data_IF_696128453881
#
_entry.id   IF_696128453881
#
_cell.length_a   1.000
_cell.length_b   1.000
_cell.length_c   1.000
_cell.angle_alpha   90.00
_cell.angle_beta   90.00
_cell.angle_gamma   90.00
#
_symmetry.space_group_name_H-M   'P 1'
#
loop_
_entity.id
_entity.type
_entity.pdbx_description
1 polymer ?
#
# COMPACT_ATOMS: atom_id res chain seq x y z
N UNK A 1 35.76 -15.96 -26.05
CA UNK A 1 35.35 -14.18 -25.77
C UNK A 1 34.13 -14.15 -26.69
N UNK A 2 33.53 -15.18 -27.50
CA UNK A 2 32.13 -15.33 -27.69
C UNK A 2 31.32 -15.39 -27.17
N UNK A 3 31.43 -16.11 -26.42
CA UNK A 3 30.18 -16.69 -25.65
C UNK A 3 29.29 -15.79 -24.52
N UNK A 4 30.16 -14.80 -24.02
CA UNK A 4 29.94 -14.01 -22.84
C UNK A 4 28.95 -12.85 -23.95
N UNK A 5 29.13 -12.78 -25.17
CA UNK A 5 28.55 -11.87 -25.46
C UNK A 5 26.84 -11.98 -26.23
N UNK A 6 26.92 -13.42 -26.45
CA UNK A 6 25.52 -14.10 -26.68
C UNK A 6 24.57 -13.76 -25.59
N UNK A 7 25.35 -14.33 -24.14
CA UNK A 7 24.45 -14.46 -23.17
C UNK A 7 23.75 -12.81 -22.78
N UNK A 8 25.18 -12.18 -23.12
CA UNK A 8 24.20 -10.85 -22.64
C UNK A 8 23.34 -10.82 -23.94
N UNK A 9 23.34 -10.46 -25.12
CA UNK A 9 22.25 -10.27 -26.28
C UNK A 9 21.04 -10.90 -25.93
N UNK A 10 21.18 -12.06 -25.09
CA UNK A 10 20.05 -12.63 -25.12
C UNK A 10 19.50 -12.61 -23.67
N UNK A 11 20.45 -11.89 -22.76
CA UNK A 11 19.45 -11.14 -21.38
C UNK A 11 19.14 -9.82 -21.65
N UNK A 12 19.75 -8.86 -22.69
CA UNK A 12 19.02 -7.87 -23.48
C UNK A 12 18.06 -8.60 -23.97
N UNK A 13 17.90 -9.28 -24.90
CA UNK A 13 16.54 -9.27 -25.37
C UNK A 13 15.67 -10.00 -24.94
N UNK A 14 16.03 -10.83 -23.60
CA UNK A 14 14.81 -11.11 -22.90
C UNK A 14 14.03 -10.12 -21.83
N UNK A 15 14.69 -8.72 -21.75
CA UNK A 15 14.36 -7.28 -21.35
C UNK A 15 13.43 -6.69 -22.41
N UNK A 16 13.58 -7.22 -23.68
CA UNK A 16 12.75 -6.33 -25.18
C UNK A 16 11.41 -7.25 -25.58
N UNK A 17 10.83 -8.31 -24.11
CA UNK A 17 9.62 -8.58 -24.36
C UNK A 17 8.95 -7.17 -23.67
N UNK A 18 7.56 -6.82 -24.44
CA UNK A 18 6.90 -5.59 -24.38
C UNK A 18 5.73 -6.02 -22.93
N UNK A 19 6.81 -4.50 -22.00
CA UNK A 19 6.83 -4.78 -20.89
C UNK A 19 5.41 -3.70 -21.25
N UNK A 20 3.85 -4.07 -20.79
CA UNK A 20 2.89 -3.62 -20.78
C UNK A 20 2.91 -2.96 -19.94
N UNK A 21 3.36 -1.46 -20.17
CA UNK A 21 3.39 -0.60 -18.81
C UNK A 21 1.78 -0.49 -18.14
N UNK A 22 2.07 -0.90 -17.04
CA UNK A 22 1.29 -0.97 -16.00
C UNK A 22 1.15 1.20 -15.60
N UNK A 23 -0.11 1.83 -16.07
CA UNK A 23 -0.71 2.89 -15.89
C UNK A 23 -1.02 3.14 -14.50
N UNK A 24 -0.49 3.67 -13.47
CA UNK A 24 -0.91 4.24 -11.82
C UNK A 24 -1.56 5.45 -11.45
N UNK A 25 -1.48 6.65 -12.78
CA UNK A 25 -1.87 7.79 -12.78
C UNK A 25 -2.26 8.33 -14.21
N UNK A 26 -3.51 9.21 -13.71
CA UNK A 26 -4.00 9.88 -14.67
C UNK A 26 -5.43 9.15 -15.11
N UNK A 27 -6.21 9.77 -16.01
CA UNK A 27 -7.43 9.09 -16.63
C UNK A 27 -7.30 7.83 -17.38
N UNK A 28 -5.82 7.40 -17.64
CA UNK A 28 -5.25 5.82 -18.40
C UNK A 28 -4.51 5.08 -17.59
N UNK A 29 -4.88 5.24 -16.01
CA UNK A 29 -4.36 4.25 -14.82
C UNK A 29 -5.52 3.40 -14.88
N UNK A 30 -4.87 2.12 -14.93
CA UNK A 30 -5.48 0.61 -15.12
C UNK A 30 -5.49 -0.31 -13.68
N UNK A 31 -4.76 0.06 -13.13
CA UNK A 31 -4.67 -0.52 -11.60
C UNK A 31 -5.59 0.46 -10.59
N UNK A 32 -6.24 -0.76 -9.60
CA UNK A 32 -6.84 0.33 -8.70
C UNK A 32 -6.22 1.14 -7.64
N UNK A 33 -5.83 2.56 -6.95
CA UNK A 33 -5.05 2.23 -6.10
C UNK A 33 -5.51 2.00 -4.74
N UNK A 34 -4.38 0.79 -4.16
CA UNK A 34 -4.78 0.43 -2.63
C UNK A 34 -4.48 1.16 -1.49
N UNK A 35 -3.97 2.18 -1.75
CA UNK A 35 -3.41 3.50 -0.20
C UNK A 35 -3.46 4.80 -1.37
N UNK A 36 -4.28 5.77 -0.56
CA UNK A 36 -3.83 7.03 -1.17
C UNK A 36 -2.92 7.19 -0.77
N UNK A 37 -1.80 7.81 0.16
CA UNK A 37 -0.36 8.13 0.18
C UNK A 37 -0.21 6.79 1.11
N UNK A 38 -0.45 6.32 2.56
CA UNK A 38 -0.47 6.09 3.27
C UNK A 38 -1.54 5.58 4.32
N UNK A 39 -2.94 5.64 3.97
CA UNK A 39 -3.54 5.66 4.37
C UNK A 39 -4.32 4.50 3.27
N UNK A 40 -5.48 3.61 3.70
CA UNK A 40 -5.75 2.68 2.88
C UNK A 40 -7.16 3.02 2.46
N UNK A 41 -7.32 2.22 0.31
CA UNK A 41 -8.21 2.65 0.39
C UNK A 41 -9.36 1.40 0.31
N UNK A 42 -10.55 1.09 -0.79
CA UNK A 42 -11.33 0.22 -0.83
C UNK A 42 -10.81 -0.90 -2.06
N UNK A 43 -9.60 -0.02 -2.56
CA UNK A 43 -8.93 -0.72 -3.49
C UNK A 43 -8.11 -2.43 -3.36
N UNK A 44 -7.89 -3.44 -4.36
CA UNK A 44 -7.63 -4.77 -4.08
C UNK A 44 -6.92 -4.56 -5.27
N UNK A 45 -6.01 -6.08 -5.00
CA UNK A 45 -5.40 -6.45 -5.95
C UNK A 45 -6.31 -7.47 -6.67
N UNK A 46 -6.18 -7.88 -8.05
CA UNK A 46 -6.94 -8.52 -8.90
C UNK A 46 -6.56 -10.20 -8.87
N UNK A 47 -7.65 -11.33 -8.69
CA UNK A 47 -7.11 -12.27 -8.74
C UNK A 47 -6.11 -12.29 -9.08
N UNK A 48 -5.16 -13.29 -8.73
CA UNK A 48 -3.63 -13.70 -8.89
C UNK A 48 -2.63 -12.79 -9.41
N UNK A 49 -3.41 -11.74 -9.05
CA UNK A 49 -1.95 -10.71 -8.96
C UNK A 49 -1.13 -10.49 -7.86
N UNK A 50 0.16 -10.32 -7.99
CA UNK A 50 1.17 -10.01 -7.02
C UNK A 50 1.47 -8.70 -7.25
N UNK A 51 1.83 -7.92 -5.93
CA UNK A 51 2.61 -7.18 -5.53
C UNK A 51 3.64 -6.81 -4.89
N UNK A 52 5.28 -6.46 -5.22
CA UNK A 52 6.28 -6.23 -4.38
C UNK A 52 6.34 -4.81 -4.57
N UNK A 53 6.35 -4.02 -3.18
CA UNK A 53 6.35 -2.76 -2.87
C UNK A 53 7.51 -2.60 -1.68
N UNK A 54 8.18 -1.31 -1.89
CA UNK A 54 9.14 -0.98 -0.92
C UNK A 54 8.57 0.01 -0.62
N UNK A 55 8.82 0.29 1.18
CA UNK A 55 8.66 1.52 1.36
C UNK A 55 9.46 1.92 2.30
N UNK A 56 10.20 3.59 2.18
CA UNK A 56 11.24 3.71 2.45
C UNK A 56 10.76 4.73 3.90
N UNK A 57 11.18 5.14 5.03
CA UNK A 57 10.70 5.83 6.29
C UNK A 57 12.05 6.46 6.68
N UNK A 58 11.51 7.16 7.79
CA UNK A 58 12.83 7.86 8.80
C UNK A 58 13.70 7.13 9.37
N UNK A 59 14.38 7.28 9.35
CA UNK A 59 16.22 6.63 10.80
C UNK A 59 16.82 5.35 9.46
N UNK A 60 16.76 5.77 7.96
CA UNK A 60 17.44 5.18 6.91
C UNK A 60 16.33 3.42 6.98
N UNK A 61 14.92 3.51 7.39
CA UNK A 61 13.97 2.96 7.36
C UNK A 61 13.88 2.44 5.77
N UNK A 62 13.35 0.75 5.63
CA UNK A 62 12.97 0.02 4.90
C UNK A 62 12.12 -0.69 5.21
N UNK A 63 11.55 -1.10 4.07
CA UNK A 63 10.42 -2.49 4.59
C UNK A 63 10.11 -3.16 2.88
N UNK A 64 9.97 -4.00 2.84
CA UNK A 64 9.78 -4.62 1.95
C UNK A 64 8.12 -5.33 1.79
N UNK A 65 7.07 -5.47 0.90
CA UNK A 65 6.05 -5.77 1.58
C UNK A 65 5.57 -6.94 0.36
N UNK A 66 5.46 -8.09 -0.08
CA UNK A 66 4.51 -9.06 -0.80
C UNK A 66 2.97 -9.12 -0.37
N UNK A 67 2.33 -9.02 -1.98
CA UNK A 67 0.84 -9.19 -1.45
C UNK A 67 0.21 -9.62 -2.87
N UNK A 68 -0.49 -10.59 -2.67
CA UNK A 68 -1.75 -11.15 -3.84
C UNK A 68 -3.09 -11.01 -3.43
N UNK A 69 -3.93 -10.79 -4.47
CA UNK A 69 -5.20 -11.04 -4.85
C UNK A 69 -5.51 -12.28 -4.86
N UNK A 70 -5.81 -13.10 -3.46
CA UNK A 70 -6.13 -14.34 -2.83
C UNK A 70 -7.62 -14.98 -4.31
N UNK A 71 -8.66 -13.55 -4.08
CA UNK A 71 -9.72 -14.15 -4.53
C UNK A 71 -10.51 -12.73 -5.01
N UNK A 72 -11.41 -12.83 -5.52
CA UNK A 72 -12.03 -11.41 -6.78
C UNK A 72 -12.06 -10.56 -5.51
N UNK A 73 -12.27 -10.45 -4.40
CA UNK A 73 -12.81 -9.63 -3.36
C UNK A 73 -12.01 -10.02 -1.51
N UNK A 74 -10.54 -10.76 -2.25
CA UNK A 74 -9.76 -11.46 -1.00
C UNK A 74 -8.27 -10.45 -1.62
N UNK A 75 -7.28 -9.57 -0.71
CA UNK A 75 -5.85 -9.56 -0.51
C UNK A 75 -5.66 -10.05 0.23
N UNK A 76 -4.29 -10.43 0.47
CA UNK A 76 -3.54 -10.70 1.80
C UNK A 76 -2.03 -10.21 1.06
N UNK A 77 -1.52 -10.44 2.25
CA UNK A 77 0.15 -10.18 2.21
C UNK A 77 0.64 -10.29 3.14
N UNK A 78 2.27 -9.97 3.42
CA UNK A 78 3.35 -10.17 4.64
C UNK A 78 4.02 -9.12 3.89
N UNK A 79 4.47 -8.25 4.95
CA UNK A 79 5.25 -7.25 5.09
C UNK A 79 6.77 -7.56 6.35
N UNK A 80 7.97 -7.03 5.69
CA UNK A 80 8.95 -7.20 6.87
C UNK A 80 10.15 -5.63 6.55
N UNK A 81 10.74 -5.30 7.90
CA UNK A 81 11.63 -4.51 7.37
C UNK A 81 11.96 -3.97 8.72
N UNK A 82 13.08 -2.50 8.54
CA UNK A 82 13.79 -2.24 9.91
C UNK A 82 14.10 -0.80 9.91
N UNK A 83 14.73 -0.41 10.61
CA UNK A 83 15.44 1.09 10.58
C UNK A 83 16.67 0.72 10.61
N UNK A 84 17.37 1.67 10.42
CA UNK A 84 19.09 1.95 9.89
C UNK A 84 19.50 0.96 8.88
N UNK A 85 18.58 0.47 8.09
CA UNK A 85 19.24 -0.43 6.98
C UNK A 85 19.84 0.50 6.02
N UNK A 86 19.35 2.00 5.70
CA UNK A 86 20.31 2.39 4.84
C UNK A 86 20.72 3.38 5.81
N UNK A 87 22.22 3.29 5.35
CA UNK A 87 23.12 4.49 6.02
C UNK A 87 23.84 3.92 6.77
N UNK A 88 24.86 4.72 7.89
CA UNK A 88 25.27 4.25 8.75
C UNK A 88 25.22 3.62 9.94
N UNK A 89 23.91 3.67 10.09
CA UNK A 89 23.79 2.83 11.88
C UNK A 89 23.62 1.81 11.64
N UNK A 90 23.79 1.09 12.61
CA UNK A 90 24.05 -0.26 12.91
C UNK A 90 21.74 -0.61 12.69
N UNK A 91 21.49 -1.70 11.64
CA UNK A 91 20.27 -2.11 11.00
C UNK A 91 19.56 -2.45 12.51
N UNK A 92 18.53 -2.54 12.91
CA UNK A 92 17.48 -2.54 13.64
C UNK A 92 16.40 -3.87 13.11
N UNK A 93 15.98 -4.87 13.07
CA UNK A 93 14.71 -5.44 11.86
C UNK A 93 14.07 -5.52 13.37
N UNK A 94 12.52 -5.60 12.64
CA UNK A 94 11.33 -5.57 13.29
C UNK A 94 11.74 -7.04 13.93
N UNK A 95 10.93 -7.60 14.83
CA UNK A 95 10.76 -8.80 15.12
C UNK A 95 9.75 -10.03 14.44
N UNK A 96 8.57 -9.47 14.16
CA UNK A 96 8.17 -10.19 13.51
C UNK A 96 7.27 -9.56 11.88
N UNK A 97 7.16 -10.42 10.51
CA UNK A 97 6.51 -9.60 9.81
C UNK A 97 5.52 -9.11 10.15
N UNK A 98 4.74 -8.28 9.40
CA UNK A 98 3.49 -7.88 9.53
C UNK A 98 2.67 -8.25 8.44
N UNK A 99 1.39 -8.58 8.68
CA UNK A 99 0.67 -9.70 8.02
C UNK A 99 -0.64 -8.25 7.40
N UNK A 100 -0.91 -8.46 6.10
CA UNK A 100 -2.39 -7.62 5.51
C UNK A 100 -3.21 -8.74 5.28
N UNK A 101 -4.53 -8.44 5.56
CA UNK A 101 -6.26 -9.82 5.13
C UNK A 101 -6.64 -7.91 4.92
N UNK A 102 -7.24 -7.95 3.30
CA UNK A 102 -8.15 -6.69 3.01
C UNK A 102 -9.23 -7.60 2.64
N UNK A 103 -10.83 -7.35 2.98
CA UNK A 103 -11.62 -7.96 2.02
C UNK A 103 -12.72 -7.05 1.18
N UNK A 104 -12.99 -6.92 0.79
CA UNK A 104 -14.32 -5.94 -0.05
C UNK A 104 -15.81 -7.07 0.37
N UNK A 105 -16.36 -5.76 0.51
CA UNK A 105 -17.77 -6.04 1.12
C UNK A 105 -18.59 -5.97 0.24
N UNK A 106 -18.31 -4.71 -0.26
CA UNK A 106 -19.13 -3.86 -1.17
C UNK A 106 -18.27 -3.41 -2.63
N UNK A 107 -18.42 -3.38 -3.64
CA UNK A 107 -18.07 -3.24 -5.10
C UNK A 107 -18.94 -1.88 -4.86
N UNK A 108 -18.21 -0.98 -5.85
CA UNK A 108 -18.96 0.38 -6.30
C UNK A 108 -19.67 0.38 -7.18
N UNK A 109 -20.77 1.40 -7.14
CA UNK A 109 -21.85 1.79 -8.07
C UNK A 109 -22.02 2.74 -7.75
N UNK A 110 -23.39 3.18 -8.71
CA UNK A 110 -23.38 4.80 -8.83
C UNK A 110 -23.72 5.31 -7.63
N UNK A 111 -24.69 4.47 -6.57
CA UNK A 111 -25.37 4.76 -5.55
C UNK A 111 -24.72 4.72 -4.17
N UNK A 112 -23.51 3.83 -4.11
CA UNK A 112 -22.51 3.79 -2.74
C UNK A 112 -21.19 3.46 -3.56
N UNK A 113 -20.35 3.92 -2.49
CA UNK A 113 -18.82 3.30 -2.61
C UNK A 113 -18.53 1.99 -2.53
N UNK A 114 -17.35 1.79 -2.62
CA UNK A 114 -17.01 0.66 -2.75
C UNK A 114 -16.52 0.21 -1.34
N UNK A 115 -16.64 -0.35 -0.32
CA UNK A 115 -16.37 -0.64 0.93
C UNK A 115 -15.94 -1.92 1.30
N UNK A 116 -14.10 -1.78 1.81
CA UNK A 116 -13.30 -2.45 2.19
C UNK A 116 -13.18 -2.81 3.89
N UNK A 117 -13.16 -3.98 4.22
CA UNK A 117 -13.13 -4.16 5.85
C UNK A 117 -10.86 -4.78 5.71
N UNK A 118 -10.66 -4.47 6.60
CA UNK A 118 -9.16 -5.16 6.84
C UNK A 118 -8.39 -5.50 8.05
N UNK A 119 -7.56 -5.81 7.89
CA UNK A 119 -6.63 -6.34 8.82
C UNK A 119 -5.00 -5.84 8.59
N UNK A 120 -4.47 -4.97 9.33
CA UNK A 120 -3.24 -4.83 9.05
C UNK A 120 -2.26 -4.42 10.27
N UNK A 121 -1.67 -5.35 10.23
CA UNK A 121 -0.32 -5.37 11.99
C UNK A 121 0.91 -4.55 11.66
N UNK A 122 1.13 -3.80 10.26
CA UNK A 122 2.28 -3.49 9.99
C UNK A 122 2.94 -2.20 10.79
N UNK A 123 2.91 -1.31 11.50
CA UNK A 123 3.42 -0.06 11.62
C UNK A 123 4.70 0.71 11.22
N UNK A 124 4.94 1.08 11.40
CA UNK A 124 6.21 2.42 10.70
C UNK A 124 7.35 2.51 11.30
N UNK A 125 7.92 2.75 10.94
CA UNK A 125 9.51 3.09 11.57
C UNK A 125 10.11 2.15 12.74
N UNK A 126 10.68 2.65 14.24
CA UNK A 126 11.05 2.03 15.10
C UNK A 126 10.32 1.20 15.92
N UNK A 127 10.29 0.32 16.50
CA UNK A 127 9.44 -0.62 17.23
C UNK A 127 10.06 -0.43 18.47
N UNK A 128 9.27 0.46 19.93
CA UNK A 128 9.42 0.16 20.78
C UNK A 128 9.08 -0.44 21.46
N UNK A 129 9.76 -1.59 21.98
CA UNK A 129 9.84 -2.91 22.87
C UNK A 129 9.35 -2.41 24.31
N UNK A 130 9.62 -1.27 25.44
CA UNK A 130 8.81 -1.04 26.09
C UNK A 130 7.31 -0.50 26.39
N UNK A 131 6.57 -0.12 25.31
CA UNK A 131 5.36 0.68 24.68
C UNK A 131 5.05 -0.81 23.85
N UNK A 132 5.43 -1.80 23.09
CA UNK A 132 4.72 -2.68 22.29
C UNK A 132 4.44 -2.60 21.21
N UNK A 133 4.87 -1.15 20.56
CA UNK A 133 3.77 -0.03 19.40
C UNK A 133 5.52 0.20 18.99
N UNK A 134 4.79 0.49 17.20
CA UNK A 134 5.09 1.11 16.39
C UNK A 134 5.41 2.87 16.54
N UNK A 135 6.53 3.19 16.33
CA UNK A 135 6.68 5.09 16.17
C UNK A 135 4.94 5.10 15.46
N UNK A 136 5.41 4.91 14.21
CA UNK A 136 3.47 5.27 13.77
C UNK A 136 2.81 3.84 13.82
N UNK A 137 2.01 3.82 14.49
CA UNK A 137 1.23 2.54 14.89
C UNK A 137 0.48 2.10 13.49
N UNK A 138 0.70 0.48 13.10
CA UNK A 138 0.04 -0.45 12.45
C UNK A 138 -1.74 0.41 12.70
N UNK A 139 -2.06 0.05 11.11
CA UNK A 139 -3.74 0.45 11.23
C UNK A 139 -4.31 -0.55 12.14
N UNK A 140 -4.75 -1.81 11.97
CA UNK A 140 -5.14 -2.98 13.00
C UNK A 140 -6.15 -2.99 12.04
N UNK A 141 -7.26 -2.92 13.05
CA UNK A 141 -8.56 -3.36 12.37
C UNK A 141 -8.96 -2.30 11.34
N UNK A 142 -9.61 -2.38 10.39
CA UNK A 142 -9.83 -0.95 9.37
C UNK A 142 -10.84 -1.07 8.84
N UNK A 143 -11.91 -0.10 8.03
CA UNK A 143 -12.47 0.07 7.23
C UNK A 143 -12.49 1.22 6.29
N UNK A 144 -12.75 0.95 4.94
CA UNK A 144 -12.22 2.08 4.34
C UNK A 144 -13.19 2.36 3.06
N UNK A 145 -13.56 2.97 2.66
CA UNK A 145 -14.46 3.46 1.41
C UNK A 145 -13.56 4.54 0.44
N UNK A 146 -13.97 3.87 -0.62
CA UNK A 146 -13.81 4.64 -1.79
C UNK A 146 -14.65 5.07 -2.89
N UNK A 147 -14.86 5.94 -3.58
CA UNK A 147 -15.94 6.81 -4.45
C UNK A 147 -15.14 7.15 -5.89
N UNK A 148 -15.89 7.25 -6.76
CA UNK A 148 -14.61 7.25 -7.65
C UNK A 148 -15.84 8.16 -8.89
N UNK A 149 -15.47 9.79 -9.06
CA UNK A 149 -16.24 10.42 -10.25
C UNK A 149 -15.66 10.41 -11.20
N UNK A 150 -16.09 10.68 -12.73
CA UNK A 150 -15.91 11.19 -13.81
C UNK A 150 -16.18 12.27 -13.76
N UNK A 151 -15.36 13.13 -13.55
CA UNK A 151 -15.43 14.85 -13.62
C UNK A 151 -14.12 15.62 -14.33
N UNK A 152 -14.33 15.87 -15.39
CA UNK A 152 -13.27 16.31 -16.35
C UNK A 152 -11.52 15.36 -16.05
N UNK A 153 -11.84 14.07 -16.66
CA UNK A 153 -10.70 13.14 -15.58
C UNK A 153 -11.65 12.38 -14.84
N UNK A 154 -10.91 11.77 -13.70
CA UNK A 154 -11.27 10.98 -12.28
C UNK A 154 -10.98 12.01 -11.32
N UNK A 155 -12.03 11.59 -10.45
CA UNK A 155 -12.01 12.54 -9.19
C UNK A 155 -12.77 11.46 -8.05
N UNK A 156 -11.85 11.06 -7.01
CA UNK A 156 -11.68 9.85 -6.00
C UNK A 156 -11.53 10.49 -4.81
N UNK A 157 -12.61 10.04 -4.24
CA UNK A 157 -12.73 10.06 -2.68
C UNK A 157 -12.31 8.98 -1.73
N UNK A 158 -11.87 8.90 -0.70
CA UNK A 158 -11.48 8.16 0.24
C UNK A 158 -11.31 8.57 1.38
N UNK A 159 -11.82 7.68 2.10
CA UNK A 159 -12.17 7.49 3.78
C UNK A 159 -12.00 6.61 4.68
N UNK A 160 -11.87 6.50 5.67
CA UNK A 160 -12.07 5.75 6.47
C UNK A 160 -11.79 5.62 8.05
N UNK A 161 -11.78 4.83 9.05
CA UNK A 161 -11.91 4.46 10.16
C UNK A 161 -10.47 3.06 10.28
N UNK A 162 -9.97 2.74 11.53
CA UNK A 162 -8.71 1.98 11.96
C UNK A 162 -8.67 2.35 13.18
N UNK A 163 -8.22 0.75 14.09
CA UNK A 163 -8.26 0.72 15.39
C UNK A 163 -6.97 -0.27 15.68
N UNK A 164 -6.04 0.45 16.02
CA UNK A 164 -4.71 -0.06 16.23
C UNK A 164 -4.83 -1.10 17.86
N UNK A 165 -4.01 -2.35 17.53
CA UNK A 165 -3.57 -3.41 18.61
C UNK A 165 -2.75 -2.76 19.30
N UNK A 166 -1.84 -1.89 19.27
CA UNK A 166 -1.00 -1.79 19.75
C UNK A 166 -0.97 -0.22 20.73
N UNK A 167 -1.97 -1.03 22.09
CA UNK A 167 -2.31 -0.50 23.45
C UNK A 167 -2.01 -0.11 24.64
N UNK A 168 -0.64 -0.76 24.46
CA UNK A 168 0.01 -0.66 25.86
C UNK A 168 0.87 0.70 26.30
N UNK A 169 0.84 1.74 25.69
CA UNK A 169 0.96 2.94 25.53
C UNK A 169 -0.50 3.74 25.97
N UNK A 170 -1.64 3.25 26.45
CA UNK A 170 -2.36 3.57 27.24
C UNK A 170 -3.41 3.91 26.08
N UNK A 171 -3.20 4.25 24.72
CA UNK A 171 -4.05 5.01 23.71
C UNK A 171 -4.97 3.86 23.27
N UNK A 172 -6.15 3.91 23.09
CA UNK A 172 -6.97 2.62 22.35
C UNK A 172 -8.05 3.76 21.75
N UNK A 173 -8.02 4.59 21.23
CA UNK A 173 -8.53 5.50 20.24
C UNK A 173 -9.08 5.09 18.82
N UNK A 174 -9.84 5.14 18.02
CA UNK A 174 -9.77 4.75 17.30
C UNK A 174 -9.74 5.56 15.94
N UNK A 175 -8.94 5.75 15.37
CA UNK A 175 -8.25 6.81 14.29
C UNK A 175 -9.22 7.06 12.61
N UNK A 176 -9.14 8.17 12.33
CA UNK A 176 -10.22 8.38 10.77
C UNK A 176 -8.72 8.95 10.17
N UNK A 177 -9.26 9.00 8.56
CA UNK A 177 -8.29 9.35 7.69
C UNK A 177 -9.44 9.52 6.90
N UNK A 178 -9.07 10.21 5.75
CA UNK A 178 -9.63 10.90 4.47
C UNK A 178 -8.44 11.39 3.06
N UNK A 179 -8.90 11.02 2.14
CA UNK A 179 -7.84 11.12 1.31
C UNK A 179 -8.86 11.41 -0.28
N UNK A 180 -8.22 12.23 -1.21
CA UNK A 180 -8.77 12.63 -2.39
C UNK A 180 -7.59 12.44 -3.71
N UNK A 181 -8.04 11.91 -4.65
CA UNK A 181 -7.40 11.75 -5.90
C UNK A 181 -7.73 12.64 -6.55
N UNK A 182 -7.55 13.05 -7.56
CA UNK A 182 -7.54 14.05 -9.22
C UNK A 182 -6.83 13.78 -10.22
N UNK A 183 -7.50 12.86 -11.45
CA UNK A 183 -6.69 12.77 -12.38
C UNK A 183 -6.35 14.40 -13.63
N UNK A 184 -5.59 14.64 -13.84
CA UNK A 184 -4.91 15.39 -14.84
C UNK A 184 -4.88 14.99 -16.21
N UNK A 185 -5.23 14.81 -17.24
CA UNK A 185 -5.01 14.29 -18.52
C UNK A 185 -4.86 12.75 -17.33
N UNK A 186 -4.42 12.38 -18.92
CA UNK A 186 -3.83 10.88 -19.04
C UNK A 186 -2.98 10.37 -18.30
N UNK A 187 -1.76 10.89 -17.74
CA UNK A 187 -0.19 10.67 -17.16
C UNK A 187 -0.65 11.25 -15.98
N UNK A 188 -1.16 12.29 -14.85
CA UNK A 188 -0.81 13.41 -14.13
C UNK A 188 -1.86 12.94 -13.17
N UNK A 189 -1.71 12.75 -11.65
CA UNK A 189 -2.95 12.28 -10.80
C UNK A 189 -2.35 13.64 -9.77
N UNK A 190 -2.81 14.40 -8.99
CA UNK A 190 -2.83 15.07 -7.51
C UNK A 190 -3.46 14.27 -6.37
N UNK A 191 -2.61 14.01 -5.69
CA UNK A 191 -3.00 12.92 -4.82
C UNK A 191 -3.27 14.12 -3.34
N UNK A 192 -4.14 13.61 -2.28
CA UNK A 192 -3.89 14.36 -0.86
C UNK A 192 -4.35 13.43 -0.19
N UNK A 193 -4.11 13.55 1.03
CA UNK A 193 -4.50 12.54 2.47
C UNK A 193 -4.33 13.59 3.92
N UNK A 194 -5.10 12.89 4.23
CA UNK A 194 -4.93 13.53 6.06
C UNK A 194 -5.57 12.44 6.35
N UNK A 195 -4.40 12.25 7.64
CA UNK A 195 -4.55 11.19 8.89
C UNK A 195 -5.24 11.86 10.37
N UNK A 196 -6.04 11.43 10.85
CA UNK A 196 -6.11 12.20 12.09
C UNK A 196 -5.73 11.80 13.70
N UNK A 197 -4.89 10.53 13.26
CA UNK A 197 -3.84 9.69 14.26
C UNK A 197 -3.34 10.91 15.07
#
# INVERSE_FOLDING_TARGET
MKMNKIIIIVVIAFISIQAFAQNSAGDAANIEPRYVIDTPTAGLLKRGAFSLESNFFQDGGLMFGLYAGALDRLTFGISYGGVGIIGKSKATMQKLPGILLKYRLFDESDAMPAIAFGFDSQGKETYIDSLERFTIKSRGIFIAASKNYSFLGFLSFHGGVNWSMEKKDGDKDMDTFVGIEKSIGQEISFITEYDFA
#
